data_IF_814518335364
#
_entry.id   IF_814518335364
#
_cell.length_a   1.000
_cell.length_b   1.000
_cell.length_c   1.000
_cell.angle_alpha   90.00
_cell.angle_beta   90.00
_cell.angle_gamma   90.00
#
_symmetry.space_group_name_H-M   'P 1'
#
loop_
_entity.id
_entity.type
_entity.pdbx_description
1 polymer ?
#
# COMPACT_ATOMS: atom_id res chain seq x y z
N UNK A 1 4.23 -13.52 5.06
CA UNK A 1 5.66 -13.56 5.28
C UNK A 1 6.57 -12.50 5.57
N UNK A 2 5.99 -11.06 5.04
CA UNK A 2 6.98 -9.96 5.00
C UNK A 2 7.11 -9.40 6.47
N UNK A 3 5.63 -9.68 7.18
CA UNK A 3 5.27 -9.11 8.49
C UNK A 3 5.99 -10.04 9.62
N UNK A 4 6.01 -11.49 9.19
CA UNK A 4 6.80 -12.76 9.83
C UNK A 4 8.24 -12.03 9.99
N UNK A 5 8.79 -11.58 8.65
CA UNK A 5 10.30 -10.94 8.57
C UNK A 5 10.60 -10.00 9.60
N UNK A 6 9.55 -9.36 9.57
CA UNK A 6 9.79 -7.43 10.47
C UNK A 6 9.79 -7.91 12.23
N UNK A 7 8.61 -8.58 12.28
CA UNK A 7 8.45 -9.42 13.83
C UNK A 7 9.98 -10.45 14.10
N UNK A 8 10.76 -10.13 13.23
CA UNK A 8 12.65 -10.90 13.47
C UNK A 8 12.12 -12.42 13.34
N UNK A 9 11.39 -12.15 12.53
CA UNK A 9 11.71 -13.63 11.59
C UNK A 9 10.65 -15.06 11.52
N UNK A 10 10.96 -16.10 11.12
CA UNK A 10 9.80 -17.13 11.44
C UNK A 10 10.08 -17.52 12.93
N UNK A 11 10.96 -17.62 13.90
CA UNK A 11 11.71 -18.20 14.78
C UNK A 11 10.98 -17.16 15.87
N UNK A 12 10.75 -16.43 15.83
CA UNK A 12 10.24 -15.47 16.99
C UNK A 12 8.68 -15.41 16.94
N UNK A 13 8.41 -15.50 14.98
CA UNK A 13 6.75 -15.66 14.82
C UNK A 13 6.48 -16.74 16.02
N UNK A 14 7.33 -17.65 15.77
CA UNK A 14 6.60 -19.50 16.81
C UNK A 14 6.83 -19.37 18.12
N UNK A 15 7.70 -18.70 18.40
CA UNK A 15 7.22 -18.12 19.83
C UNK A 15 6.16 -17.61 20.73
N UNK A 16 5.46 -16.64 19.60
CA UNK A 16 4.59 -16.07 20.37
C UNK A 16 3.39 -17.14 20.25
N UNK A 17 3.70 -18.13 18.73
CA UNK A 17 2.78 -19.03 18.82
C UNK A 17 2.46 -19.79 19.76
N UNK A 18 3.66 -20.41 20.42
CA UNK A 18 3.76 -21.03 21.24
C UNK A 18 2.97 -21.04 23.15
N UNK A 19 3.45 -19.56 23.05
CA UNK A 19 3.25 -19.08 24.58
C UNK A 19 1.22 -18.69 23.87
N UNK A 20 0.57 -18.41 22.80
CA UNK A 20 -0.69 -18.63 22.87
C UNK A 20 -1.33 -19.86 22.70
N UNK A 21 -0.82 -20.92 22.18
CA UNK A 21 -0.82 -22.49 22.23
C UNK A 21 -1.02 -23.16 23.41
N UNK A 22 -0.19 -22.61 24.44
CA UNK A 22 0.10 -22.74 26.44
C UNK A 22 -1.18 -22.66 26.88
N UNK A 23 -1.79 -21.04 26.50
CA UNK A 23 -2.96 -20.64 26.78
C UNK A 23 -3.85 -21.03 26.40
N UNK A 24 -3.98 -21.59 25.23
CA UNK A 24 -5.35 -21.86 24.35
C UNK A 24 -5.73 -23.39 24.52
N UNK A 25 -4.84 -24.35 25.51
CA UNK A 25 -4.75 -25.40 26.11
C UNK A 25 -5.51 -25.29 27.25
N UNK A 26 -4.87 -24.53 28.21
CA UNK A 26 -5.26 -23.98 29.47
C UNK A 26 -6.40 -23.80 29.35
N UNK A 27 -6.94 -22.99 28.57
CA UNK A 27 -8.27 -22.35 28.72
C UNK A 27 -9.45 -23.35 27.39
N UNK A 28 -8.85 -24.45 26.75
CA UNK A 28 -9.93 -25.39 26.48
C UNK A 28 -10.28 -24.48 24.97
N UNK A 29 -9.70 -23.77 23.75
CA UNK A 29 -9.66 -22.83 23.25
C UNK A 29 -9.22 -22.36 22.13
N UNK A 30 -9.09 -22.19 21.27
CA UNK A 30 -8.22 -22.70 19.67
C UNK A 30 -7.44 -20.84 20.11
N UNK A 31 -5.87 -21.04 19.58
CA UNK A 31 -4.83 -20.22 19.63
C UNK A 31 -5.81 -18.92 18.87
N UNK A 32 -6.82 -18.73 17.81
CA UNK A 32 -6.81 -17.52 17.26
C UNK A 32 -8.14 -16.65 18.43
N UNK A 33 -8.52 -17.93 19.17
CA UNK A 33 -9.47 -17.29 20.10
C UNK A 33 -8.83 -16.50 21.18
N UNK A 34 -7.79 -17.11 22.00
CA UNK A 34 -6.91 -16.09 22.66
C UNK A 34 -5.99 -14.92 22.03
N UNK A 35 -5.37 -15.11 21.28
CA UNK A 35 -5.06 -13.86 20.13
C UNK A 35 -6.26 -12.55 20.16
N UNK A 36 -7.58 -13.04 19.58
CA UNK A 36 -8.74 -12.41 19.58
C UNK A 36 -8.96 -11.85 20.68
N UNK A 37 -8.99 -12.10 21.91
CA UNK A 37 -9.59 -12.19 22.64
C UNK A 37 -8.25 -11.18 23.86
N UNK A 38 -6.86 -11.09 23.31
CA UNK A 38 -5.76 -10.22 24.05
C UNK A 38 -6.37 -9.06 23.31
N UNK A 39 -6.41 -9.52 22.14
CA UNK A 39 -6.90 -7.73 21.57
C UNK A 39 -7.89 -6.91 21.63
N UNK A 40 -9.09 -7.74 21.87
CA UNK A 40 -10.33 -7.08 22.77
C UNK A 40 -10.26 -7.02 23.68
N UNK A 41 -9.75 -6.95 24.87
CA UNK A 41 -8.46 -7.03 26.40
C UNK A 41 -8.05 -5.17 25.78
N UNK A 42 -7.51 -4.46 24.95
CA UNK A 42 -6.93 -3.52 24.90
C UNK A 42 -7.88 -2.49 25.18
N UNK A 43 -7.16 -1.44 26.32
CA UNK A 43 -8.35 -0.20 26.42
C UNK A 43 -9.15 0.42 25.42
N UNK A 44 -8.25 0.27 24.24
CA UNK A 44 -8.79 1.49 23.26
C UNK A 44 -9.48 0.31 22.09
N UNK A 45 -9.35 -1.13 22.61
CA UNK A 45 -11.03 -1.77 21.02
C UNK A 45 -11.76 -1.83 21.47
N UNK A 46 -13.11 -1.41 20.54
CA UNK A 46 -14.30 -1.83 21.19
C UNK A 46 -14.87 -2.59 20.43
N UNK A 47 -14.09 -3.43 19.43
CA UNK A 47 -14.38 -4.23 18.83
C UNK A 47 -13.57 -5.11 17.61
N UNK A 48 -13.61 -6.20 17.54
CA UNK A 48 -12.75 -6.86 16.56
C UNK A 48 -13.28 -7.72 15.24
N UNK A 49 -12.86 -7.17 13.87
CA UNK A 49 -13.20 -7.79 12.44
C UNK A 49 -12.91 -9.11 12.23
N UNK A 50 -13.68 -9.73 12.62
CA UNK A 50 -12.89 -11.14 12.39
C UNK A 50 -13.98 -12.28 10.89
N UNK A 51 -12.91 -12.53 10.38
CA UNK A 51 -13.21 -13.18 8.61
C UNK A 51 -13.86 -14.74 8.71
N UNK A 52 -15.01 -14.23 8.32
CA UNK A 52 -15.90 -15.77 8.33
C UNK A 52 -16.22 -16.46 7.11
N UNK A 53 -15.59 -17.96 6.98
CA UNK A 53 -16.19 -18.18 6.00
C UNK A 53 -17.45 -18.82 5.58
N UNK A 54 -18.37 -19.18 4.64
CA UNK A 54 -19.63 -19.39 4.64
C UNK A 54 -20.03 -20.74 3.70
N UNK A 55 -18.79 -21.34 3.77
CA UNK A 55 -18.69 -22.86 3.16
C UNK A 55 -17.94 -23.84 3.64
N UNK A 56 -16.83 -24.92 3.31
CA UNK A 56 -16.16 -25.72 3.57
C UNK A 56 -15.13 -25.71 5.03
N UNK A 57 -14.75 -24.65 5.44
CA UNK A 57 -14.36 -24.53 6.49
C UNK A 57 -15.07 -23.37 7.34
N UNK A 58 -16.01 -23.61 8.02
CA UNK A 58 -16.86 -22.13 9.24
C UNK A 58 -16.12 -22.29 10.12
N UNK A 59 -15.58 -21.55 10.96
CA UNK A 59 -15.24 -20.90 11.73
C UNK A 59 -16.29 -20.44 12.81
N UNK A 60 -17.69 -19.74 12.86
CA UNK A 60 -18.17 -19.31 13.57
C UNK A 60 -18.44 -20.26 14.88
N UNK A 61 -18.68 -21.27 15.12
CA UNK A 61 -18.77 -21.50 16.29
C UNK A 61 -17.42 -21.59 17.03
N UNK A 62 -16.28 -21.97 16.86
CA UNK A 62 -14.86 -21.52 16.98
C UNK A 62 -14.95 -20.03 17.49
N UNK A 63 -15.13 -19.16 16.29
CA UNK A 63 -15.45 -17.98 16.91
C UNK A 63 -16.06 -17.54 18.36
N UNK A 64 -17.23 -17.98 18.41
CA UNK A 64 -18.26 -17.68 19.33
C UNK A 64 -17.64 -18.15 20.67
N UNK A 65 -16.68 -19.04 20.80
CA UNK A 65 -15.53 -19.38 22.11
C UNK A 65 -15.27 -18.02 22.80
N UNK A 66 -14.76 -17.15 21.78
CA UNK A 66 -14.07 -15.72 22.35
C UNK A 66 -14.91 -15.44 23.61
N UNK A 67 -16.23 -15.53 23.64
CA UNK A 67 -16.95 -15.02 25.14
C UNK A 67 -17.37 -16.01 26.18
N UNK A 68 -16.92 -17.23 25.80
CA UNK A 68 -16.81 -18.09 26.68
C UNK A 68 -15.49 -18.21 28.10
N UNK A 69 -14.76 -17.13 27.81
CA UNK A 69 -13.52 -17.82 28.21
C UNK A 69 -12.79 -15.68 29.09
N UNK A 70 -12.02 -15.66 29.44
CA UNK A 70 -11.08 -14.35 29.68
C UNK A 70 -9.63 -14.82 30.16
N UNK A 71 -8.83 -13.77 29.38
CA UNK A 71 -7.55 -13.79 30.51
C UNK A 71 -7.49 -13.10 31.59
N UNK A 72 -6.53 -14.05 32.06
CA UNK A 72 -6.12 -14.11 33.21
C UNK A 72 -4.73 -12.81 32.91
N UNK A 73 -4.52 -11.98 34.62
CA UNK A 73 -2.98 -11.96 34.71
C UNK A 73 -1.81 -12.13 33.90
N UNK A 74 -1.75 -13.70 34.67
CA UNK A 74 -1.00 -14.16 34.01
C UNK A 74 -0.19 -14.65 32.51
N UNK A 75 -1.69 -14.72 31.97
CA UNK A 75 -1.84 -14.89 30.47
C UNK A 75 -1.29 -13.90 29.79
N UNK A 76 -2.03 -12.31 30.32
CA UNK A 76 -1.59 -11.40 29.28
C UNK A 76 0.08 -10.69 29.45
N UNK A 77 0.41 -11.01 30.65
CA UNK A 77 1.87 -10.69 31.05
C UNK A 77 2.82 -11.52 30.41
N UNK A 78 2.70 -12.80 30.21
CA UNK A 78 2.88 -13.72 29.08
C UNK A 78 3.00 -13.42 27.63
N UNK A 79 1.68 -12.82 27.32
CA UNK A 79 1.75 -12.31 25.62
C UNK A 79 2.49 -10.97 25.84
N UNK A 80 2.17 -10.33 26.48
CA UNK A 80 2.99 -8.89 26.15
C UNK A 80 4.56 -8.92 26.43
N UNK A 81 5.13 -10.40 27.20
CA UNK A 81 6.50 -10.41 27.44
C UNK A 81 6.54 -10.85 25.45
N UNK A 82 6.32 -11.80 25.33
CA UNK A 82 6.94 -12.53 23.85
C UNK A 82 6.61 -11.21 22.92
N UNK A 83 5.43 -10.50 22.97
CA UNK A 83 5.80 -9.78 21.91
C UNK A 83 6.32 -8.59 21.89
N UNK A 84 6.76 -7.83 23.05
CA UNK A 84 7.59 -6.81 23.97
C UNK A 84 9.08 -6.88 23.54
N UNK A 85 9.43 -8.31 23.55
CA UNK A 85 10.62 -8.95 22.65
C UNK A 85 10.61 -9.31 20.99
N UNK A 86 9.94 -8.67 20.27
CA UNK A 86 10.12 -8.51 19.41
C UNK A 86 10.18 -7.56 18.51
N UNK A 87 10.48 -7.47 17.44
CA UNK A 87 10.86 -5.74 16.75
C UNK A 87 9.24 -5.41 16.44
N UNK A 88 9.20 -4.06 16.68
CA UNK A 88 7.90 -3.38 16.08
C UNK A 88 7.98 -3.33 14.67
N UNK A 89 6.43 -3.46 14.48
CA UNK A 89 6.56 -2.74 12.97
C UNK A 89 5.78 -1.72 12.85
N UNK A 90 6.97 -0.92 12.16
CA UNK A 90 6.47 0.47 12.05
C UNK A 90 5.19 0.49 11.57
N UNK A 91 4.79 2.12 11.89
CA UNK A 91 3.60 2.94 11.27
C UNK A 91 2.32 1.97 11.84
N UNK A 92 1.20 3.28 11.43
CA UNK A 92 -0.18 2.79 12.08
C UNK A 92 -1.09 1.60 10.94
N UNK A 93 -2.03 1.47 12.25
CA UNK A 93 -2.81 0.51 11.25
C UNK A 93 -3.45 0.71 9.74
N UNK A 94 -2.86 0.02 8.72
CA UNK A 94 -3.53 0.14 7.43
C UNK A 94 -1.97 0.72 7.00
N UNK A 95 -1.10 0.80 7.56
CA UNK A 95 0.40 1.65 6.62
C UNK A 95 0.82 0.41 5.79
N UNK A 96 0.31 -1.07 6.15
CA UNK A 96 0.76 -1.79 5.56
C UNK A 96 -0.04 -1.99 4.17
N UNK A 97 -1.15 -1.32 3.89
CA UNK A 97 -1.88 -1.31 2.69
C UNK A 97 -1.35 0.01 1.89
N UNK A 98 -1.00 0.87 2.46
CA UNK A 98 -1.21 2.40 1.98
C UNK A 98 -0.19 2.71 1.84
N UNK A 99 0.84 2.29 2.53
CA UNK A 99 2.62 2.83 2.40
C UNK A 99 3.43 2.01 2.05
N UNK A 100 4.54 2.78 1.26
CA UNK A 100 5.84 2.06 1.14
C UNK A 100 6.52 1.69 2.49
N UNK A 101 7.29 0.51 2.56
CA UNK A 101 7.54 -0.20 1.72
C UNK A 101 6.76 -1.25 1.65
N UNK A 102 5.53 -1.50 2.40
CA UNK A 102 4.82 -2.67 2.64
C UNK A 102 3.75 -3.11 1.53
N UNK A 103 2.51 -2.08 0.97
CA UNK A 103 1.50 -2.05 0.17
C UNK A 103 1.47 -3.58 -0.21
N UNK A 104 1.01 -4.34 0.83
CA UNK A 104 0.69 -6.03 0.98
C UNK A 104 -0.26 -6.41 0.17
N UNK A 105 -1.54 -5.15 0.23
CA UNK A 105 -2.71 -5.83 -0.16
C UNK A 105 -3.72 -4.62 -1.34
N UNK A 106 -4.02 -4.81 -2.34
CA UNK A 106 -4.47 -3.34 -2.97
C UNK A 106 -6.36 -3.11 -2.54
N UNK A 107 -6.35 -2.77 -0.94
CA UNK A 107 -7.24 -2.86 -0.24
C UNK A 107 -8.17 -1.91 -0.68
N UNK A 108 -8.82 -1.26 0.36
CA UNK A 108 -9.81 0.01 -0.18
C UNK A 108 -8.78 1.00 -0.58
N UNK A 109 -8.96 1.30 -1.84
CA UNK A 109 -7.84 2.57 -2.28
C UNK A 109 -8.22 3.98 -1.89
N UNK A 110 -9.61 4.06 -1.57
CA UNK A 110 -10.65 5.14 -1.08
C UNK A 110 -10.08 6.43 -0.62
N UNK A 111 -9.15 5.72 0.95
CA UNK A 111 -8.82 6.45 1.78
C UNK A 111 -7.60 7.12 1.04
N UNK A 112 -6.57 6.88 0.23
CA UNK A 112 -5.54 7.01 -0.34
C UNK A 112 -5.68 8.50 -1.09
N UNK A 113 -6.48 8.46 -1.32
CA UNK A 113 -6.48 9.26 -2.91
C UNK A 113 -7.01 10.69 -2.09
N UNK A 114 -7.07 10.93 -0.83
CA UNK A 114 -7.37 12.17 -0.20
C UNK A 114 -6.55 12.89 0.34
N UNK A 115 -5.18 11.78 0.96
CA UNK A 115 -4.67 12.42 2.06
C UNK A 115 -2.98 12.19 1.50
N UNK A 116 -3.00 11.56 -0.05
CA UNK A 116 -1.73 11.23 -0.44
C UNK A 116 -0.84 11.93 -0.67
N UNK A 117 0.03 11.99 0.43
CA UNK A 117 0.66 13.08 1.05
C UNK A 117 2.27 12.20 0.65
N UNK A 118 2.76 12.66 -0.76
CA UNK A 118 4.78 12.01 -1.17
C UNK A 118 4.74 10.60 -1.01
N UNK A 119 4.33 10.22 -2.11
CA UNK A 119 5.21 8.68 -1.93
C UNK A 119 6.64 8.86 -2.17
N UNK A 120 6.56 9.39 -2.43
CA UNK A 120 8.74 10.04 -2.79
C UNK A 120 8.96 11.19 -2.12
N UNK A 121 9.51 10.69 -0.78
CA UNK A 121 9.85 11.74 0.08
C UNK A 121 11.13 13.04 -0.66
N UNK A 122 11.53 12.27 -1.47
CA UNK A 122 13.01 12.92 -2.16
C UNK A 122 11.95 14.09 -3.45
N UNK A 123 10.48 14.25 -3.63
CA UNK A 123 10.16 15.64 -4.41
C UNK A 123 11.06 17.22 -4.06
N UNK A 124 11.50 17.63 -5.11
CA UNK A 124 12.34 18.36 -4.81
C UNK A 124 11.29 19.53 -6.41
N UNK A 125 10.66 20.99 -5.89
CA UNK A 125 10.46 21.81 -6.82
C UNK A 125 11.48 22.69 -6.68
N UNK A 126 11.49 22.99 -8.48
CA UNK A 126 12.70 23.79 -9.03
C UNK A 126 11.38 24.75 -10.22
N UNK A 127 12.17 26.00 -10.13
CA UNK A 127 11.78 26.89 -11.24
C UNK A 127 10.69 27.71 -10.92
N UNK A 128 10.16 29.03 -12.00
CA UNK A 128 9.46 29.50 -11.35
C UNK A 128 8.05 29.61 -11.34
N UNK A 129 7.26 30.75 -11.45
CA UNK A 129 5.96 30.19 -12.05
C UNK A 129 5.19 30.09 -12.79
N UNK A 130 6.38 30.38 -14.03
CA UNK A 130 6.13 30.22 -15.75
C UNK A 130 6.21 28.54 -15.93
N UNK A 131 7.23 28.57 -15.00
CA UNK A 131 7.42 26.49 -15.24
C UNK A 131 8.35 26.19 -14.50
N UNK A 132 7.45 25.52 -13.34
CA UNK A 132 8.08 24.71 -12.79
C UNK A 132 8.27 22.92 -12.79
N UNK A 133 9.57 22.84 -12.21
CA UNK A 133 9.77 21.25 -12.13
C UNK A 133 10.24 20.84 -10.87
N UNK A 134 9.34 19.12 -11.24
CA UNK A 134 9.68 17.81 -10.11
C UNK A 134 10.35 17.37 -9.99
N UNK A 135 11.32 17.50 -9.06
CA UNK A 135 12.37 15.72 -8.98
C UNK A 135 12.53 15.08 -8.01
N UNK A 136 12.92 13.88 -8.76
CA UNK A 136 12.76 13.27 -7.16
C UNK A 136 13.84 13.05 -6.55
N UNK A 137 15.29 13.34 -7.04
CA UNK A 137 16.81 13.33 -7.47
C UNK A 137 17.31 11.76 -8.05
N UNK A 138 16.22 11.45 -8.57
CA UNK A 138 17.12 10.14 -9.37
C UNK A 138 18.06 10.18 -10.52
N UNK A 139 19.25 9.28 -10.08
CA UNK A 139 20.18 9.49 -10.82
C UNK A 139 19.57 9.67 -12.48
N UNK A 140 18.82 9.00 -13.19
CA UNK A 140 18.20 9.03 -14.24
C UNK A 140 18.09 10.68 -15.06
N UNK A 141 17.45 11.29 -13.88
CA UNK A 141 16.75 12.37 -13.98
C UNK A 141 17.95 13.67 -14.34
N UNK A 142 19.47 13.53 -14.16
CA UNK A 142 20.31 14.27 -14.24
C UNK A 142 20.66 13.76 -15.69
N UNK A 143 21.00 12.60 -15.84
CA UNK A 143 21.87 11.54 -17.06
C UNK A 143 21.17 11.61 -18.19
N UNK A 144 19.43 11.35 -18.29
CA UNK A 144 18.81 11.71 -19.45
C UNK A 144 17.96 13.24 -19.57
N UNK A 145 18.24 14.17 -18.81
CA UNK A 145 18.20 15.67 -18.70
C UNK A 145 16.66 15.82 -18.59
N UNK A 146 15.45 15.15 -18.09
CA UNK A 146 14.58 14.70 -17.89
C UNK A 146 13.78 15.63 -16.14
N UNK A 147 12.87 15.64 -16.21
CA UNK A 147 12.36 15.96 -14.41
C UNK A 147 10.97 14.73 -14.82
N UNK A 148 10.73 14.73 -12.92
CA UNK A 148 9.95 13.45 -12.76
C UNK A 148 8.01 14.49 -13.11
N UNK A 149 7.79 15.81 -13.12
CA UNK A 149 6.77 16.13 -14.07
C UNK A 149 7.39 17.73 -14.35
N UNK A 150 6.38 18.05 -15.10
CA UNK A 150 6.77 19.65 -15.67
C UNK A 150 5.88 20.27 -15.37
N UNK A 151 5.28 21.36 -14.84
CA UNK A 151 3.79 22.59 -14.87
C UNK A 151 4.18 23.26 -15.45
N UNK A 152 3.47 23.74 -16.79
CA UNK A 152 4.34 25.07 -17.70
C UNK A 152 1.87 25.70 -17.90
N UNK A 153 1.99 27.01 -17.43
CA UNK A 153 0.64 27.36 -17.50
C UNK A 153 -0.09 26.48 -16.77
N UNK A 154 -1.66 26.12 -16.88
CA UNK A 154 -2.02 25.16 -16.41
C UNK A 154 -1.90 23.98 -16.63
N UNK A 155 -0.98 23.17 -17.56
CA UNK A 155 -0.32 21.93 -17.92
C UNK A 155 0.44 21.53 -17.22
N UNK A 156 0.14 20.30 -16.10
CA UNK A 156 1.19 19.24 -15.57
C UNK A 156 1.40 18.39 -16.65
N UNK A 157 2.64 18.26 -17.40
CA UNK A 157 3.02 16.68 -17.81
C UNK A 157 4.06 15.90 -16.96
N UNK A 158 3.65 14.57 -16.48
CA UNK A 158 4.34 13.60 -15.94
C UNK A 158 5.33 12.93 -16.89
N UNK A 159 6.12 12.68 -16.73
CA UNK A 159 7.34 11.37 -16.72
C UNK A 159 6.79 10.23 -16.82
N UNK A 160 7.03 8.95 -17.67
CA UNK A 160 6.63 7.76 -17.06
C UNK A 160 7.17 7.47 -16.37
N UNK A 161 6.30 6.51 -15.26
CA UNK A 161 6.35 6.52 -14.25
C UNK A 161 6.10 4.94 -13.73
N UNK A 162 7.00 4.18 -12.98
CA UNK A 162 7.19 2.86 -12.43
C UNK A 162 7.12 2.52 -11.08
N UNK A 163 7.00 1.60 -10.63
CA UNK A 163 6.93 1.01 -9.34
C UNK A 163 8.30 1.17 -8.61
N UNK A 164 9.12 2.13 -8.76
CA UNK A 164 10.49 2.19 -7.87
C UNK A 164 10.27 3.44 -6.77
N UNK A 165 10.67 2.52 -5.88
CA UNK A 165 10.98 3.30 -4.28
C UNK A 165 12.61 3.59 -4.05
N UNK A 166 12.87 4.64 -3.84
CA UNK A 166 14.56 4.87 -3.58
C UNK A 166 14.91 5.08 -4.99
N UNK A 167 16.40 4.38 -4.67
CA UNK A 167 16.63 4.25 -6.21
C UNK A 167 16.58 3.59 -7.22
N UNK A 168 16.37 2.09 -6.60
CA UNK A 168 16.51 0.96 -7.62
C UNK A 168 15.37 -0.18 -6.56
N UNK A 169 14.53 0.25 -5.61
CA UNK A 169 13.75 -0.90 -5.40
C UNK A 169 12.48 -1.37 -5.68
N UNK A 170 12.04 -2.18 -6.53
CA UNK A 170 11.09 -2.26 -7.26
C UNK A 170 10.26 -2.68 -6.28
N UNK A 171 8.99 -2.30 -6.18
CA UNK A 171 7.98 -2.19 -5.11
C UNK A 171 6.69 -3.41 -6.20
N UNK A 172 6.24 -4.31 -5.39
CA UNK A 172 5.07 -5.66 -6.06
C UNK A 172 6.01 -6.21 -7.26
N UNK A 173 6.95 -6.85 -7.10
CA UNK A 173 8.02 -7.03 -8.37
C UNK A 173 6.73 -8.02 -9.51
N UNK A 174 6.37 -8.96 -8.74
CA UNK A 174 5.89 -9.93 -9.25
C UNK A 174 4.22 -9.73 -9.07
N UNK A 175 3.75 -8.53 -9.00
CA UNK A 175 2.20 -8.14 -8.81
C UNK A 175 2.03 -6.59 -9.63
N UNK A 176 1.19 -6.77 -10.79
CA UNK A 176 1.39 -5.87 -11.50
C UNK A 176 0.24 -4.66 -11.08
N UNK A 177 -0.46 -5.57 -10.13
CA UNK A 177 -1.84 -4.61 -9.08
C UNK A 177 -1.24 -3.75 -8.36
N UNK A 178 -0.09 -4.09 -7.69
CA UNK A 178 0.84 -3.29 -6.68
C UNK A 178 1.32 -2.41 -7.55
N UNK A 179 1.70 -2.84 -8.41
CA UNK A 179 2.44 -1.93 -9.20
C UNK A 179 2.10 -0.98 -9.62
N UNK A 180 0.77 -0.80 -10.30
CA UNK A 180 -0.12 -0.06 -10.83
C UNK A 180 -0.86 1.25 -9.45
N UNK A 181 -0.98 0.56 -8.42
CA UNK A 181 -1.52 1.34 -7.34
C UNK A 181 -0.16 2.12 -6.98
N UNK A 182 1.12 1.47 -6.64
CA UNK A 182 2.16 2.03 -6.42
C UNK A 182 2.39 3.45 -7.37
N UNK A 183 2.27 3.14 -8.65
CA UNK A 183 2.44 4.21 -9.74
C UNK A 183 1.55 5.37 -9.59
N UNK A 184 0.74 4.99 -8.91
CA UNK A 184 -0.79 5.63 -9.36
C UNK A 184 -0.59 6.75 -8.19
N UNK A 185 -0.13 6.20 -6.81
CA UNK A 185 -0.02 7.48 -5.50
C UNK A 185 1.51 7.98 -5.95
N UNK A 186 2.34 7.61 -6.62
CA UNK A 186 3.47 8.63 -7.39
C UNK A 186 2.65 9.58 -7.83
N UNK A 187 1.75 9.30 -9.24
CA UNK A 187 1.28 10.12 -9.84
C UNK A 187 0.38 11.26 -9.20
N UNK A 188 -0.46 10.79 -8.48
CA UNK A 188 -1.49 12.14 -7.06
C UNK A 188 -0.32 12.50 -6.86
N UNK A 189 0.39 12.23 -5.79
CA UNK A 189 1.38 13.01 -5.42
C UNK A 189 2.14 13.91 -5.86
N UNK A 190 2.99 13.99 -7.43
CA UNK A 190 3.54 14.64 -7.88
C UNK A 190 2.37 15.48 -8.87
N UNK A 191 1.50 15.33 -9.05
CA UNK A 191 0.08 16.27 -9.28
C UNK A 191 -0.30 17.31 -8.46
N UNK A 192 -0.40 16.91 -7.06
CA UNK A 192 -0.67 17.83 -5.60
C UNK A 192 0.98 18.67 -5.33
N UNK A 193 1.71 17.90 -5.56
CA UNK A 193 3.13 18.93 -5.37
C UNK A 193 3.64 20.16 -6.15
N UNK A 194 2.75 19.72 -7.53
CA UNK A 194 2.36 21.29 -8.66
C UNK A 194 1.39 21.66 -8.43
N UNK A 195 0.06 21.77 -7.29
CA UNK A 195 -0.92 22.56 -7.00
C UNK A 195 -2.07 21.86 -8.01
N UNK A 196 -1.84 20.84 -8.35
CA UNK A 196 -3.38 19.97 -8.90
C UNK A 196 -3.89 18.81 -7.93
N UNK A 197 -5.11 18.55 -8.75
CA UNK A 197 -5.82 17.34 -7.83
C UNK A 197 -6.25 16.32 -8.92
N UNK A 198 -6.48 15.17 -8.13
CA UNK A 198 -6.75 14.33 -9.02
C UNK A 198 -7.97 14.25 -10.03
N UNK A 199 -8.56 15.61 -9.63
CA UNK A 199 -9.84 15.47 -10.92
C UNK A 199 -9.04 16.42 -11.87
N UNK A 200 -8.09 17.05 -11.74
CA UNK A 200 -7.36 17.87 -12.77
C UNK A 200 -6.68 16.91 -13.91
N UNK A 201 -6.34 15.35 -13.60
CA UNK A 201 -6.01 14.67 -14.59
C UNK A 201 -7.11 14.34 -15.94
N UNK A 202 -6.86 14.47 -17.09
CA UNK A 202 -7.18 14.65 -18.08
C UNK A 202 -7.11 13.42 -18.91
N UNK A 203 -5.58 12.94 -19.34
CA UNK A 203 -4.94 11.43 -19.43
C UNK A 203 -4.25 11.00 -19.04
N UNK A 204 -4.46 9.47 -19.16
CA UNK A 204 -3.33 8.72 -18.51
C UNK A 204 -2.98 7.84 -19.87
N UNK A 205 -1.47 7.10 -19.71
CA UNK A 205 -1.15 5.96 -20.42
C UNK A 205 -0.39 4.96 -19.81
N UNK A 206 -0.75 4.00 -20.23
CA UNK A 206 -0.37 2.60 -19.46
C UNK A 206 0.22 1.61 -20.34
N UNK A 207 1.67 1.29 -20.19
CA UNK A 207 2.30 0.27 -20.75
C UNK A 207 2.79 -0.89 -19.95
N UNK A 208 2.42 -2.14 -20.48
CA UNK A 208 2.19 -3.08 -19.94
C UNK A 208 2.94 -4.12 -20.49
N UNK A 209 4.23 -5.07 -20.06
CA UNK A 209 4.23 -6.07 -20.20
C UNK A 209 3.79 -7.64 -20.33
N UNK A 210 2.90 -7.36 -20.28
CA UNK A 210 1.38 -8.72 -20.71
C UNK A 210 0.59 -8.39 -20.70
N UNK A 211 -0.20 -8.76 -21.56
CA UNK A 211 -1.42 -8.17 -22.20
C UNK A 211 -2.54 -8.68 -20.97
N UNK A 212 -1.73 -10.12 -20.31
CA UNK A 212 -2.96 -10.45 -19.15
C UNK A 212 -2.89 -9.92 -17.83
N UNK A 213 -2.07 -8.82 -17.84
CA UNK A 213 -2.36 -8.06 -16.52
C UNK A 213 -3.21 -6.74 -16.93
N UNK A 214 -3.88 -6.97 -17.99
CA UNK A 214 -5.21 -5.84 -18.89
C UNK A 214 -5.97 -5.84 -17.18
N UNK A 215 -6.58 -6.36 -17.30
CA UNK A 215 -7.92 -6.46 -16.76
C UNK A 215 -7.44 -6.43 -15.56
N UNK A 216 -6.55 -6.47 -14.68
CA UNK A 216 -6.23 -6.19 -13.17
C UNK A 216 -5.52 -4.61 -12.67
N UNK A 217 -4.94 -4.32 -13.74
CA UNK A 217 -4.05 -3.01 -13.84
C UNK A 217 -5.47 -2.09 -14.05
N UNK A 218 -6.39 -2.24 -15.38
CA UNK A 218 -7.50 -1.32 -15.39
C UNK A 218 -8.34 -1.42 -14.47
N UNK A 219 -8.42 -2.23 -13.69
CA UNK A 219 -9.81 -2.80 -12.58
C UNK A 219 -8.82 -1.40 -11.55
N UNK A 220 -7.46 -1.22 -10.99
CA UNK A 220 -7.24 -0.50 -10.00
C UNK A 220 -7.14 1.00 -11.09
N UNK A 221 -6.94 1.11 -11.92
CA UNK A 221 -6.74 2.61 -12.70
C UNK A 221 -8.74 3.21 -12.79
N UNK A 222 -9.24 2.30 -12.70
CA UNK A 222 -10.99 2.59 -12.75
C UNK A 222 -11.48 3.12 -11.29
N UNK A 223 -10.60 2.11 -10.38
CA UNK A 223 -10.93 2.66 -8.87
C UNK A 223 -10.51 4.13 -8.34
N UNK A 224 -9.13 4.47 -9.25
CA UNK A 224 -8.27 6.27 -8.95
C UNK A 224 -9.31 6.77 -9.60
N UNK A 225 -10.40 6.99 -10.58
CA UNK A 225 -10.77 7.84 -11.69
C UNK A 225 -11.92 7.44 -11.25
N UNK A 226 -12.57 6.81 -10.52
CA UNK A 226 -14.17 6.44 -10.53
C UNK A 226 -14.83 7.75 -10.46
N UNK A 227 -15.69 8.13 -11.60
CA UNK A 227 -16.53 9.84 -11.33
C UNK A 227 -15.66 10.14 -12.40
N UNK A 228 -14.21 10.38 -12.95
CA UNK A 228 -13.54 11.46 -13.30
C UNK A 228 -13.06 10.86 -14.87
N UNK A 229 -12.99 9.73 -15.26
CA UNK A 229 -12.94 8.80 -16.63
C UNK A 229 -12.07 9.87 -17.57
N UNK A 230 -10.68 9.88 -17.44
CA UNK A 230 -9.73 10.78 -17.79
C UNK A 230 -9.18 9.90 -19.34
N UNK A 231 -9.18 10.34 -20.38
CA UNK A 231 -8.53 9.89 -21.51
C UNK A 231 -7.98 8.43 -21.01
N UNK A 232 -7.50 7.70 -21.60
CA UNK A 232 -6.84 6.57 -21.44
C UNK A 232 -6.16 5.70 -22.68
N UNK A 233 -4.90 5.50 -22.89
CA UNK A 233 -4.85 4.82 -23.83
C UNK A 233 -4.03 3.71 -22.81
N UNK A 234 -3.84 1.78 -23.10
CA UNK A 234 -3.14 0.95 -22.56
C UNK A 234 -2.57 0.68 -23.33
N UNK A 235 -1.56 0.15 -23.93
CA UNK A 235 -0.94 -0.97 -24.56
C UNK A 235 0.10 -1.66 -23.98
N UNK A 236 0.39 -3.12 -24.79
CA UNK A 236 1.42 -3.59 -24.09
C UNK A 236 3.03 -3.60 -25.15
N UNK A 237 3.76 -3.87 -24.36
CA UNK A 237 5.19 -3.10 -24.88
C UNK A 237 5.94 -4.64 -25.18
N UNK A 238 7.11 -4.91 -25.22
CA UNK A 238 7.79 -5.88 -25.15
C UNK A 238 8.66 -5.80 -24.16
N UNK A 239 8.87 -5.01 -23.38
CA UNK A 239 9.66 -4.60 -22.48
C UNK A 239 9.35 -3.46 -21.97
N UNK A 240 9.60 -3.05 -20.43
CA UNK A 240 9.91 -1.99 -19.50
C UNK A 240 11.74 -1.84 -19.46
N UNK A 241 12.12 -0.72 -19.27
CA UNK A 241 13.34 -0.69 -18.47
C UNK A 241 13.25 -0.90 -17.16
N UNK A 242 14.29 -2.21 -16.58
CA UNK A 242 14.31 -2.34 -15.42
C UNK A 242 13.38 -3.62 -15.65
N UNK A 243 13.30 -4.47 -13.93
CA UNK A 243 12.15 -5.31 -13.49
C UNK A 243 10.40 -5.00 -13.41
N UNK A 244 9.82 -4.30 -14.31
CA UNK A 244 8.83 -3.53 -14.13
C UNK A 244 7.98 -4.29 -15.03
N UNK A 245 6.66 -4.34 -14.21
CA UNK A 245 5.24 -4.77 -15.22
C UNK A 245 4.43 -3.72 -15.97
N UNK A 246 4.01 -2.61 -15.13
CA UNK A 246 3.21 -1.87 -15.63
C UNK A 246 4.39 -0.22 -15.44
N UNK A 247 3.96 0.87 -16.66
CA UNK A 247 4.32 2.09 -16.24
C UNK A 247 3.52 2.95 -16.59
N UNK A 248 3.20 4.16 -16.39
CA UNK A 248 2.17 4.85 -16.33
C UNK A 248 2.60 6.25 -16.49
N UNK A 249 2.03 6.89 -17.42
CA UNK A 249 2.48 8.49 -17.55
C UNK A 249 1.00 8.89 -17.59
N UNK A 250 1.02 10.41 -17.08
CA UNK A 250 -0.52 11.38 -17.00
C UNK A 250 -0.27 12.95 -17.41
N UNK A 251 -1.11 13.48 -17.84
CA UNK A 251 -1.71 14.57 -18.06
C UNK A 251 -2.77 15.50 -17.36
N UNK A 252 -2.47 16.79 -16.63
CA UNK A 252 -3.05 16.98 -15.69
C UNK A 252 -3.45 18.37 -16.25
N UNK A 253 -4.70 19.28 -16.77
CA UNK A 253 -4.91 20.59 -16.83
C UNK A 253 -5.14 21.58 -15.28
N UNK A 254 -5.09 22.35 -14.68
CA UNK A 254 -5.27 23.18 -13.56
C UNK A 254 -5.71 24.37 -14.28
N UNK A 255 -6.95 24.74 -13.57
CA UNK A 255 -7.43 25.83 -13.84
C UNK A 255 -6.92 26.81 -13.39
N UNK A 256 -6.35 27.90 -14.19
CA UNK A 256 -5.80 29.25 -13.30
C UNK A 256 -6.84 30.01 -13.17
N UNK A 257 -7.36 29.93 -11.93
CA UNK A 257 -8.49 30.77 -11.21
C UNK A 257 -8.26 32.51 -11.50
#
# INVERSE_FOLDING_TARGET
KRFIDQTGGWEKFQQILRVLDVIARKKEVSITNVATRWVLDQPAVGAVIIGARLTESEHRADNANLFSFTLDQDDHQAIDQVINDTPKIRGDCGSEYRQPPYLTAAGDLSDHLEENKRVDPRLSLSGDEKLQRLGTGSYWESVCGYSRAVKKGGRILLSGTTAIHGEDRVICRDDPRGQAVYILDKILSAVSALGGQRSDIVRTRVYLTNQDHCESVSRVHGRYFEGLNPANTTIEVSNLIGDHLVEIEAEAIVDEG
#
